data_IF_817972536101
#
_entry.id   IF_817972536101
#
_cell.length_a   1.000
_cell.length_b   1.000
_cell.length_c   1.000
_cell.angle_alpha   90.00
_cell.angle_beta   90.00
_cell.angle_gamma   90.00
#
_symmetry.space_group_name_H-M   'P 1'
#
loop_
_entity.id
_entity.type
_entity.pdbx_description
1 polymer ?
#
# COMPACT_ATOMS: atom_id res chain seq x y z
N UNK A 1 -9.75 -10.41 -11.46
CA UNK A 1 -8.18 -10.16 -12.70
C UNK A 1 -8.48 -11.64 -13.68
N UNK A 2 -8.37 -12.83 -12.90
CA UNK A 2 -7.29 -13.62 -13.90
C UNK A 2 -8.62 -13.76 -14.90
N UNK A 3 -10.21 -13.68 -14.56
CA UNK A 3 -11.49 -13.68 -15.74
C UNK A 3 -11.28 -12.60 -16.87
N UNK A 4 -10.52 -11.47 -16.46
CA UNK A 4 -10.05 -10.53 -17.59
C UNK A 4 -8.63 -11.14 -18.42
N UNK A 5 -8.13 -11.56 -17.83
CA UNK A 5 -6.60 -12.40 -18.84
C UNK A 5 -7.78 -13.06 -19.67
N UNK A 6 -8.31 -13.92 -19.20
CA UNK A 6 -8.90 -15.10 -20.01
C UNK A 6 -9.53 -14.24 -20.97
N UNK A 7 -10.02 -13.59 -20.69
CA UNK A 7 -10.75 -12.63 -21.93
C UNK A 7 -10.30 -12.04 -23.31
N UNK A 8 -8.73 -11.42 -22.48
CA UNK A 8 -7.97 -10.76 -23.07
C UNK A 8 -7.53 -11.56 -24.27
N UNK A 9 -7.15 -13.07 -23.46
CA UNK A 9 -6.52 -13.93 -24.84
C UNK A 9 -7.82 -14.29 -25.74
N UNK A 10 -8.82 -14.70 -25.39
CA UNK A 10 -10.49 -14.90 -26.20
C UNK A 10 -10.11 -13.83 -27.30
N UNK A 11 -9.88 -12.23 -26.74
CA UNK A 11 -10.43 -11.37 -27.79
C UNK A 11 -9.04 -11.35 -28.81
N UNK A 12 -8.07 -11.90 -28.30
CA UNK A 12 -6.62 -11.33 -29.05
C UNK A 12 -6.76 -12.55 -30.07
N UNK A 13 -6.85 -14.30 -29.87
CA UNK A 13 -7.12 -15.05 -31.00
C UNK A 13 -8.21 -14.95 -31.61
N UNK A 14 -9.42 -14.14 -31.10
CA UNK A 14 -10.64 -13.47 -32.26
C UNK A 14 -10.10 -12.58 -33.23
N UNK A 15 -9.15 -11.81 -32.74
CA UNK A 15 -8.41 -10.73 -34.01
C UNK A 15 -7.42 -11.20 -34.56
N UNK A 16 -6.92 -12.23 -34.36
CA UNK A 16 -6.20 -13.09 -35.44
C UNK A 16 -7.07 -13.86 -36.48
N UNK A 17 -7.95 -14.22 -35.39
CA UNK A 17 -8.74 -15.36 -36.30
C UNK A 17 -10.05 -14.32 -37.80
N UNK A 18 -10.28 -13.58 -36.90
CA UNK A 18 -11.30 -12.81 -37.49
C UNK A 18 -10.89 -11.51 -38.33
N UNK A 19 -9.59 -11.21 -38.75
CA UNK A 19 -9.22 -10.17 -39.61
C UNK A 19 -9.95 -8.91 -39.39
N UNK A 20 -10.29 -8.15 -40.57
CA UNK A 20 -11.01 -7.24 -40.94
C UNK A 20 -12.23 -7.41 -40.15
N UNK A 21 -13.41 -8.64 -39.71
CA UNK A 21 -14.62 -8.58 -38.83
C UNK A 21 -14.31 -8.17 -37.33
N UNK A 22 -13.20 -8.19 -36.71
CA UNK A 22 -12.94 -7.81 -35.63
C UNK A 22 -13.36 -6.33 -35.07
N UNK A 23 -14.15 -6.52 -34.40
CA UNK A 23 -14.40 -4.93 -33.46
C UNK A 23 -13.63 -4.55 -32.59
N UNK A 24 -12.81 -3.66 -32.71
CA UNK A 24 -11.56 -3.06 -31.78
C UNK A 24 -12.26 -2.76 -31.18
N UNK A 25 -13.37 -2.06 -30.52
CA UNK A 25 -14.29 -1.68 -29.71
C UNK A 25 -14.18 -2.48 -27.87
N UNK A 26 -14.01 -3.69 -28.54
CA UNK A 26 -14.28 -4.70 -27.44
C UNK A 26 -13.22 -5.12 -26.59
N UNK A 27 -11.63 -4.23 -26.99
CA UNK A 27 -10.42 -4.12 -26.76
C UNK A 27 -10.32 -2.95 -25.74
N UNK A 28 -10.98 -1.72 -26.22
CA UNK A 28 -11.11 -0.97 -25.45
C UNK A 28 -11.77 -1.00 -24.54
N UNK A 29 -13.13 -1.85 -24.22
CA UNK A 29 -14.10 -1.79 -23.23
C UNK A 29 -13.21 -2.50 -22.29
N UNK A 30 -12.50 -3.84 -22.45
CA UNK A 30 -12.27 -4.71 -21.81
C UNK A 30 -11.07 -3.81 -20.92
N UNK A 31 -10.05 -2.59 -21.39
CA UNK A 31 -9.13 -2.68 -20.86
C UNK A 31 -9.53 -1.05 -20.20
N UNK A 32 -10.93 -0.81 -19.84
CA UNK A 32 -11.31 -0.14 -18.85
C UNK A 32 -11.48 -1.22 -17.62
N UNK A 33 -12.02 -2.05 -17.89
CA UNK A 33 -12.14 -2.95 -16.69
C UNK A 33 -10.77 -3.37 -15.98
N UNK A 34 -10.27 -3.89 -16.78
CA UNK A 34 -8.55 -3.75 -16.17
C UNK A 34 -8.14 -2.81 -15.49
N UNK A 35 -7.82 -1.39 -15.55
CA UNK A 35 -7.75 -0.16 -15.07
C UNK A 35 -8.32 -0.37 -13.82
N UNK A 36 -9.97 -0.48 -14.01
CA UNK A 36 -10.79 -0.88 -13.02
C UNK A 36 -10.70 -1.45 -11.64
N UNK A 37 -10.08 -2.79 -11.94
CA UNK A 37 -9.78 -3.36 -11.74
C UNK A 37 -8.54 -3.55 -10.46
N UNK A 38 -7.58 -2.73 -11.88
CA UNK A 38 -6.36 -2.70 -10.54
C UNK A 38 -6.07 -1.28 -9.95
N UNK A 39 -6.80 -0.70 -9.95
CA UNK A 39 -7.22 0.80 -8.98
C UNK A 39 -7.88 0.09 -7.67
N UNK A 40 -9.02 -0.73 -8.11
CA UNK A 40 -9.47 -1.40 -6.68
C UNK A 40 -8.30 -2.25 -6.34
N UNK A 41 -7.63 -3.46 -6.55
CA UNK A 41 -6.77 -4.05 -6.30
C UNK A 41 -5.87 -2.78 -5.35
N UNK A 42 -5.22 -2.04 -5.77
CA UNK A 42 -4.18 -1.12 -5.26
C UNK A 42 -4.75 -0.36 -4.23
N UNK A 43 -6.25 0.43 -3.91
CA UNK A 43 -6.50 0.94 -3.07
C UNK A 43 -6.88 0.04 -2.17
N UNK A 44 -7.49 -1.72 -1.85
CA UNK A 44 -7.88 -2.14 -1.29
C UNK A 44 -5.83 -2.22 -0.49
N UNK A 45 -5.28 -2.89 -1.28
CA UNK A 45 -3.76 -2.80 -0.84
C UNK A 45 -3.22 -2.04 0.38
N UNK A 46 -3.67 -0.71 -0.20
CA UNK A 46 -3.28 0.54 0.56
C UNK A 46 -4.03 0.91 1.73
N UNK A 47 -5.25 0.56 1.62
CA UNK A 47 -6.13 0.66 2.88
C UNK A 47 -5.36 -0.69 3.77
N UNK A 48 -5.31 -1.74 3.36
CA UNK A 48 -5.08 -2.80 4.25
C UNK A 48 -3.47 -2.65 4.89
N UNK A 49 -2.55 -2.06 4.22
CA UNK A 49 -1.19 -1.58 4.71
C UNK A 49 -1.64 -0.34 6.00
N UNK A 50 -2.27 0.72 5.05
CA UNK A 50 -2.77 1.96 6.26
C UNK A 50 -3.24 1.32 7.34
N UNK A 51 -4.05 -0.11 7.91
CA UNK A 51 -4.33 -0.40 9.05
C UNK A 51 -3.29 -1.39 9.83
N UNK A 52 -2.58 -2.00 9.13
CA UNK A 52 -1.58 -2.73 9.67
C UNK A 52 -0.33 -1.30 10.60
N UNK A 53 -0.27 -0.16 9.55
CA UNK A 53 0.17 0.81 10.09
C UNK A 53 -0.07 1.61 11.06
N UNK A 54 -1.86 1.76 11.35
CA UNK A 54 -2.36 1.73 12.96
C UNK A 54 -2.09 2.17 14.13
N UNK A 55 -1.18 0.29 14.14
CA UNK A 55 -1.19 0.27 15.53
C UNK A 55 0.11 1.02 15.76
N UNK A 56 0.93 0.83 15.00
CA UNK A 56 2.75 0.97 15.22
C UNK A 56 2.65 2.61 15.35
N UNK A 57 1.88 2.59 14.34
CA UNK A 57 1.53 4.66 14.70
C UNK A 57 1.07 5.25 16.07
N UNK A 58 0.03 4.52 16.67
CA UNK A 58 -0.49 5.20 17.68
C UNK A 58 0.42 4.72 18.91
N UNK A 59 1.33 3.57 18.41
CA UNK A 59 2.42 3.31 20.06
C UNK A 59 2.97 4.20 19.91
N UNK A 60 3.71 4.88 18.30
CA UNK A 60 4.49 5.92 18.25
C UNK A 60 3.81 7.18 19.30
N UNK A 61 2.89 7.77 18.71
CA UNK A 61 1.64 8.89 19.27
C UNK A 61 1.66 8.82 20.62
N UNK A 62 1.35 7.50 21.31
CA UNK A 62 1.54 7.50 22.83
C UNK A 62 3.08 7.28 23.25
N UNK A 63 4.22 6.97 22.88
CA UNK A 63 4.67 7.33 23.60
C UNK A 63 5.46 8.43 23.48
N UNK A 64 5.46 9.60 22.11
CA UNK A 64 6.20 10.64 21.94
C UNK A 64 4.84 11.77 22.68
N UNK A 65 3.92 11.75 23.43
CA UNK A 65 3.10 12.21 24.45
C UNK A 65 3.60 12.05 26.02
N UNK A 66 3.66 10.69 25.91
CA UNK A 66 4.63 10.38 27.38
C UNK A 66 6.07 11.28 27.64
N UNK A 67 6.45 11.12 26.55
CA UNK A 67 7.56 12.07 26.57
C UNK A 67 7.28 13.59 26.79
N UNK A 68 6.81 14.07 26.19
CA UNK A 68 6.65 15.54 25.88
C UNK A 68 5.97 15.96 27.57
N UNK A 69 4.90 14.92 27.82
CA UNK A 69 4.60 15.35 29.82
C UNK A 69 5.65 15.42 30.40
N UNK A 70 6.81 14.78 30.24
CA UNK A 70 7.92 14.06 31.35
C UNK A 70 9.15 15.19 30.88
N UNK A 71 9.30 15.87 29.73
CA UNK A 71 9.66 16.99 29.77
C UNK A 71 9.03 18.08 30.39
N UNK A 72 7.67 18.47 30.24
CA UNK A 72 6.62 19.23 30.68
C UNK A 72 7.25 19.58 31.98
N UNK A 73 6.58 18.15 32.85
CA UNK A 73 7.20 17.72 34.23
C UNK A 73 8.66 18.46 35.15
N UNK A 74 9.48 18.04 34.03
CA UNK A 74 10.81 18.30 34.64
C UNK A 74 10.94 19.53 33.86
N UNK A 75 10.31 20.96 33.67
CA UNK A 75 10.47 21.81 33.14
C UNK A 75 11.75 22.40 32.36
N UNK A 76 12.39 21.22 31.60
CA UNK A 76 13.37 21.67 30.80
C UNK A 76 13.11 21.22 29.45
N UNK A 77 13.64 21.70 28.16
CA UNK A 77 13.15 21.64 26.64
C UNK A 77 13.36 20.01 26.69
N UNK A 78 13.32 19.63 25.97
CA UNK A 78 13.41 18.35 25.27
C UNK A 78 15.30 18.34 24.96
N UNK A 79 16.10 17.77 24.95
CA UNK A 79 17.40 17.71 24.34
C UNK A 79 17.21 17.16 22.99
N UNK A 80 18.02 17.69 22.21
CA UNK A 80 18.32 16.87 20.93
C UNK A 80 18.81 15.78 20.57
N UNK A 81 19.68 15.14 21.85
CA UNK A 81 18.85 13.22 22.04
C UNK A 81 18.11 12.81 22.08
N UNK A 82 17.32 13.83 22.84
CA UNK A 82 15.49 13.08 23.06
C UNK A 82 14.52 13.04 21.69
N UNK A 83 14.79 14.13 20.92
CA UNK A 83 14.19 13.94 19.33
C UNK A 83 14.90 12.96 18.81
N UNK A 84 15.97 12.96 18.61
CA UNK A 84 16.74 11.93 17.95
C UNK A 84 16.33 10.25 18.13
N UNK A 85 16.69 9.90 19.53
CA UNK A 85 16.10 8.47 20.07
C UNK A 85 14.64 8.22 19.35
N UNK A 86 13.37 9.30 19.58
CA UNK A 86 12.11 8.85 19.58
C UNK A 86 11.86 8.80 17.74
N UNK A 87 13.09 9.74 16.97
CA UNK A 87 12.74 9.67 15.44
C UNK A 87 13.51 8.60 14.89
N UNK A 88 14.20 7.73 15.29
CA UNK A 88 14.79 7.12 15.48
C UNK A 88 14.03 5.37 15.38
N UNK A 89 13.15 5.46 16.33
CA UNK A 89 12.44 4.48 16.78
C UNK A 89 10.95 4.72 16.38
N UNK A 90 10.37 5.71 15.75
CA UNK A 90 8.99 6.06 14.43
C UNK A 90 10.22 5.27 13.38
N UNK A 91 11.01 6.11 13.25
CA UNK A 91 11.63 5.19 11.89
C UNK A 91 12.23 4.07 11.67
N UNK A 92 12.22 3.18 12.75
CA UNK A 92 12.63 1.55 12.66
C UNK A 92 11.18 1.13 12.66
N UNK A 93 10.03 1.33 13.35
CA UNK A 93 8.89 0.74 13.47
C UNK A 93 7.86 1.13 11.97
N UNK A 94 8.36 2.10 11.34
CA UNK A 94 7.85 2.23 9.75
C UNK A 94 8.56 1.20 8.71
N UNK A 95 10.19 1.09 9.21
CA UNK A 95 10.93 0.26 8.19
C UNK A 95 10.49 -1.20 8.73
N UNK A 96 10.21 -1.52 9.56
CA UNK A 96 9.73 -2.71 10.19
C UNK A 96 8.06 -2.87 9.80
N UNK A 97 7.21 -1.81 9.54
CA UNK A 97 6.22 -2.39 8.86
C UNK A 97 6.05 -2.51 7.54
N UNK A 98 6.63 -1.43 6.89
CA UNK A 98 7.54 -1.55 5.32
C UNK A 98 8.34 -3.62 4.58
N UNK A 99 8.83 -2.94 5.74
CA UNK A 99 9.59 -4.87 5.81
C UNK A 99 8.51 -6.13 5.79
N UNK A 100 7.50 -5.70 6.75
CA UNK A 100 5.93 -6.57 6.89
C UNK A 100 5.50 -6.70 5.34
N UNK A 101 5.40 -5.75 5.09
CA UNK A 101 4.52 -5.46 3.77
C UNK A 101 4.89 -6.05 2.67
N UNK A 102 6.36 -6.03 2.36
CA UNK A 102 7.04 -6.21 1.53
C UNK A 102 7.29 -8.03 1.70
N UNK A 103 7.43 -8.44 2.63
CA UNK A 103 7.65 -10.31 2.84
C UNK A 103 5.99 -11.18 3.08
N UNK A 104 4.80 -10.74 2.97
CA UNK A 104 3.66 -11.08 2.91
C UNK A 104 3.27 -11.28 1.37
N UNK A 105 4.11 -10.65 0.19
CA UNK A 105 3.65 -10.97 -1.26
C UNK A 105 4.86 -12.23 -1.34
N UNK A 106 5.89 -13.13 -0.86
CA UNK A 106 6.40 -13.99 -1.48
C UNK A 106 5.54 -15.42 -0.64
N UNK A 107 4.52 -15.99 -1.07
CA UNK A 107 4.18 -17.42 -1.09
C UNK A 107 3.98 -18.08 -3.15
N UNK A 108 4.31 -19.10 -2.75
CA UNK A 108 4.55 -19.71 -3.99
C UNK A 108 3.73 -19.63 -5.01
#
# INVERSE_FOLDING_TARGET
>A
MEALFSQLSFLADQALLAGDDFDPSKIHDLLALFEQEAYGSWAAAEAELRKEAEFPMREAEDYLHSLMEAANKSGKPPSKTYTDAAMASAVAAMKSAFASSTKSKVHP
#
